data_IF_994237105674
#
_entry.id   IF_994237105674
#
_cell.length_a   1.000
_cell.length_b   1.000
_cell.length_c   1.000
_cell.angle_alpha   90.00
_cell.angle_beta   90.00
_cell.angle_gamma   90.00
#
_symmetry.space_group_name_H-M   'P 1'
#
loop_
_entity.id
_entity.type
_entity.pdbx_description
1 polymer ?
#
# COMPACT_ATOMS: atom_id res chain seq x y z
N UNK A 1 14.64 -17.14 -12.43
CA UNK A 1 13.62 -15.63 -12.06
C UNK A 1 13.75 -14.89 -13.09
N UNK A 2 12.20 -14.57 -13.17
CA UNK A 2 11.85 -13.89 -14.22
C UNK A 2 11.01 -12.36 -13.56
N UNK A 3 11.17 -12.20 -12.41
CA UNK A 3 10.27 -11.40 -11.86
C UNK A 3 8.72 -11.30 -11.57
N UNK A 4 8.14 -10.14 -11.51
CA UNK A 4 6.62 -10.32 -11.53
C UNK A 4 6.29 -9.25 -12.32
N UNK A 5 5.31 -9.66 -12.95
CA UNK A 5 4.69 -8.55 -14.01
C UNK A 5 3.98 -7.39 -13.80
N UNK A 6 4.28 -6.01 -13.86
CA UNK A 6 3.49 -5.00 -13.45
C UNK A 6 2.56 -4.70 -14.66
N UNK A 7 1.70 -4.32 -14.03
CA UNK A 7 0.59 -3.35 -15.01
C UNK A 7 1.24 -2.29 -15.59
N UNK A 8 1.17 -2.30 -17.10
CA UNK A 8 1.53 -0.47 -17.25
C UNK A 8 0.61 0.36 -16.99
N UNK A 9 -0.05 0.34 -16.66
CA UNK A 9 -1.12 1.37 -16.03
C UNK A 9 -0.85 1.89 -15.00
N UNK A 10 -0.49 1.12 -14.00
CA UNK A 10 0.22 1.57 -12.92
C UNK A 10 0.55 2.99 -12.84
N UNK A 11 1.88 3.09 -13.88
CA UNK A 11 2.33 4.06 -14.18
C UNK A 11 2.22 5.80 -14.61
N UNK A 12 0.39 5.23 -15.11
CA UNK A 12 -0.08 6.54 -15.95
C UNK A 12 -0.74 7.38 -15.13
N UNK A 13 -0.91 7.31 -13.73
CA UNK A 13 -1.86 7.89 -13.15
C UNK A 13 -1.45 9.03 -13.02
N UNK A 14 -2.25 10.05 -12.64
CA UNK A 14 -2.25 11.40 -12.32
C UNK A 14 -2.97 12.06 -10.92
N UNK A 15 -2.09 12.76 -10.31
CA UNK A 15 -1.95 13.11 -8.64
C UNK A 15 -3.21 14.03 -8.32
N UNK A 16 -3.37 14.78 -9.78
CA UNK A 16 -4.71 16.00 -10.11
C UNK A 16 -5.70 15.08 -9.87
N UNK A 17 -6.11 14.03 -10.57
CA UNK A 17 -7.07 13.42 -10.99
C UNK A 17 -7.45 12.24 -9.25
N UNK A 18 -6.12 11.80 -8.83
CA UNK A 18 -6.52 11.02 -7.73
C UNK A 18 -7.17 12.01 -6.53
N UNK A 19 -6.63 12.80 -6.15
CA UNK A 19 -7.04 14.22 -5.56
C UNK A 19 -8.77 14.46 -5.55
N UNK A 20 -8.90 14.96 -6.97
CA UNK A 20 -9.86 14.94 -7.41
C UNK A 20 -11.44 13.96 -7.34
N UNK A 21 -10.96 12.76 -7.06
CA UNK A 21 -11.52 11.57 -7.29
C UNK A 21 -12.02 11.88 -5.42
N UNK A 22 -11.19 11.91 -4.87
CA UNK A 22 -11.06 11.25 -3.51
C UNK A 22 -11.95 12.77 -2.65
N UNK A 23 -11.52 13.61 -3.54
CA UNK A 23 -12.24 14.85 -3.21
C UNK A 23 -11.25 15.89 -1.56
N UNK A 24 -9.76 15.36 -2.09
CA UNK A 24 -9.54 16.33 -1.22
C UNK A 24 -8.66 17.28 -1.93
N UNK A 25 -8.12 18.19 -1.18
CA UNK A 25 -7.39 19.40 -1.56
C UNK A 25 -6.04 19.66 -1.95
N UNK A 26 -5.21 18.48 -1.53
CA UNK A 26 -3.77 18.48 -1.23
C UNK A 26 -2.96 19.25 -0.99
N UNK A 27 -3.19 19.65 0.21
CA UNK A 27 -2.68 20.91 1.22
C UNK A 27 -2.06 19.23 2.44
N UNK A 28 -2.36 18.24 2.46
CA UNK A 28 -1.89 17.44 3.44
C UNK A 28 -1.37 16.22 2.91
N UNK A 29 -0.46 15.14 3.06
CA UNK A 29 0.09 14.24 2.48
C UNK A 29 -0.91 13.31 2.30
N UNK A 30 -1.12 12.49 1.11
CA UNK A 30 -2.28 10.99 1.37
C UNK A 30 -1.65 9.75 1.63
N UNK A 31 -2.53 9.54 2.63
CA UNK A 31 -2.54 7.83 3.34
C UNK A 31 -2.92 7.02 2.73
N UNK A 32 -2.73 6.19 1.82
CA UNK A 32 -2.98 5.63 0.97
C UNK A 32 -3.13 3.83 1.65
N UNK A 33 -4.47 3.16 2.24
CA UNK A 33 -4.14 1.97 2.61
C UNK A 33 -4.70 0.86 1.84
N UNK A 34 -4.90 -0.01 1.51
CA UNK A 34 -5.12 -1.40 0.54
C UNK A 34 -4.71 -2.65 1.48
N UNK A 35 -5.63 -3.20 2.08
CA UNK A 35 -5.80 -4.47 2.25
C UNK A 35 -5.60 -5.79 1.36
N UNK A 36 -5.86 -5.29 0.18
CA UNK A 36 -5.67 -6.65 -0.71
C UNK A 36 -7.52 -7.15 -1.04
N UNK A 37 -7.85 -7.95 -2.10
CA UNK A 37 -8.82 -7.74 -2.53
C UNK A 37 -10.19 -8.37 -1.42
N UNK A 38 -9.18 -9.40 -0.91
CA UNK A 38 -10.56 -10.25 0.28
C UNK A 38 -10.45 -8.90 1.71
N UNK A 39 -10.11 -7.70 1.67
CA UNK A 39 -9.75 -6.53 2.76
C UNK A 39 -8.46 -7.15 3.37
N UNK A 40 -8.50 -5.85 4.81
CA UNK A 40 -7.59 -6.66 6.01
C UNK A 40 -8.55 -6.23 7.23
N UNK A 41 -9.62 -7.13 7.68
CA UNK A 41 -10.22 -6.73 8.42
C UNK A 41 -9.47 -6.14 9.85
N UNK A 42 -8.38 -6.55 10.39
CA UNK A 42 -7.80 -6.12 11.15
C UNK A 42 -7.06 -4.99 11.25
N UNK A 43 -6.53 -4.54 10.41
CA UNK A 43 -5.94 -3.31 9.55
C UNK A 43 -6.88 -2.52 9.20
N UNK A 44 -8.01 -2.50 9.03
CA UNK A 44 -9.34 -1.80 8.61
C UNK A 44 -9.73 -0.99 10.16
N UNK A 45 -9.72 -2.16 11.01
CA UNK A 45 -10.07 -1.99 12.03
C UNK A 45 -9.16 -0.73 12.79
N UNK A 46 -8.05 -1.29 12.93
CA UNK A 46 -6.99 -0.34 13.58
C UNK A 46 -6.61 0.86 13.07
N UNK A 47 -6.72 1.05 12.00
CA UNK A 47 -7.00 2.63 11.06
C UNK A 47 -7.89 3.33 10.91
N UNK A 48 -8.98 2.39 11.25
CA UNK A 48 -9.86 3.14 11.61
C UNK A 48 -10.11 3.88 13.30
N UNK A 49 -9.48 3.26 13.85
CA UNK A 49 -9.51 3.26 15.39
C UNK A 49 -8.39 4.63 15.83
N UNK A 50 -7.11 4.49 14.85
CA UNK A 50 -6.47 5.47 14.46
C UNK A 50 -6.90 7.02 13.98
N UNK A 51 -7.46 6.83 13.36
CA UNK A 51 -8.01 8.10 12.64
C UNK A 51 -7.58 9.29 13.35
N UNK A 52 -8.31 9.52 14.13
CA UNK A 52 -7.86 11.11 14.96
C UNK A 52 -6.53 11.34 15.63
N UNK A 53 -5.43 9.79 15.61
CA UNK A 53 -4.12 10.43 15.42
C UNK A 53 -3.44 10.69 14.06
N UNK A 54 -4.35 10.30 12.72
CA UNK A 54 -3.84 10.57 11.96
C UNK A 54 -4.09 11.56 11.06
N UNK A 55 -5.64 11.96 10.83
CA UNK A 55 -6.15 13.18 10.40
C UNK A 55 -5.66 14.72 10.75
N UNK A 56 -5.19 14.87 11.51
CA UNK A 56 -4.26 16.04 11.66
C UNK A 56 -3.00 16.28 10.96
N UNK A 57 -2.47 15.09 10.17
CA UNK A 57 -1.35 15.25 9.46
C UNK A 57 -1.31 14.50 8.03
N UNK A 58 -2.69 13.62 8.01
CA UNK A 58 -2.76 13.31 6.43
C UNK A 58 -4.26 13.35 6.02
N UNK A 59 -5.05 12.94 5.07
CA UNK A 59 -5.62 12.58 4.16
C UNK A 59 -5.51 11.38 4.38
N UNK A 60 -6.59 10.83 4.53
CA UNK A 60 -6.32 8.99 4.68
C UNK A 60 -7.68 8.51 3.17
N UNK A 61 -7.19 7.63 2.12
CA UNK A 61 -8.00 6.82 1.16
C UNK A 61 -8.05 5.78 1.81
N UNK A 62 -9.28 4.54 1.93
CA UNK A 62 -8.75 3.69 2.80
C UNK A 62 -9.77 2.93 1.66
N UNK A 63 -9.55 1.61 0.68
CA UNK A 63 -9.67 0.51 -0.08
C UNK A 63 -9.66 -0.58 0.92
N UNK A 64 -11.21 -0.42 1.31
CA UNK A 64 -11.39 -1.44 2.93
C UNK A 64 -11.79 -3.13 2.22
N UNK A 65 -11.90 -3.01 1.15
CA UNK A 65 -12.44 -4.36 0.72
C UNK A 65 -14.27 -4.48 0.72
N UNK A 66 -14.66 -5.20 -0.05
CA UNK A 66 -16.00 -5.61 -0.42
C UNK A 66 -16.87 -5.69 0.73
N UNK A 67 -17.59 -5.65 1.92
CA UNK A 67 -18.68 -5.65 2.66
C UNK A 67 -17.95 -5.07 3.38
N UNK A 68 -16.94 -4.29 3.38
CA UNK A 68 -16.33 -3.26 4.61
C UNK A 68 -16.29 -2.34 4.79
N UNK A 69 -17.55 -1.02 4.36
CA UNK A 69 -17.70 0.17 4.38
C UNK A 69 -17.74 0.57 5.57
N UNK A 70 -17.74 1.38 6.59
CA UNK A 70 -18.59 1.64 8.15
C UNK A 70 -18.68 2.80 7.40
N UNK A 71 -20.27 3.27 7.50
CA UNK A 71 -21.16 3.77 7.53
C UNK A 71 -21.18 4.95 8.57
N UNK A 72 -20.77 4.42 9.45
CA UNK A 72 -20.87 5.93 10.93
C UNK A 72 -19.37 6.87 10.32
N UNK A 73 -18.50 6.41 9.59
CA UNK A 73 -17.55 7.27 8.75
C UNK A 73 -17.86 7.79 8.07
N UNK A 74 -18.93 8.30 7.07
CA UNK A 74 -19.53 8.21 6.48
C UNK A 74 -19.19 9.87 5.93
N UNK A 75 -18.51 10.85 5.43
CA UNK A 75 -18.62 11.84 5.08
C UNK A 75 -17.36 12.71 6.53
N UNK A 76 -16.90 11.84 6.92
CA UNK A 76 -15.55 12.24 7.84
C UNK A 76 -14.67 13.26 7.38
N UNK A 77 -14.60 14.24 7.60
CA UNK A 77 -13.26 15.17 7.16
C UNK A 77 -11.96 14.69 7.08
N UNK A 78 -11.47 14.68 5.25
CA UNK A 78 -9.59 13.70 5.46
C UNK A 78 -10.07 12.56 5.44
N UNK A 79 -11.14 11.97 5.27
CA UNK A 79 -11.27 10.54 5.26
C UNK A 79 -11.95 9.97 4.05
N UNK A 80 -11.89 9.11 3.37
CA UNK A 80 -12.60 9.00 2.09
C UNK A 80 -12.25 6.65 2.49
N UNK A 81 -13.23 6.28 2.57
CA UNK A 81 -13.25 5.10 2.08
C UNK A 81 -13.99 4.23 1.18
N UNK A 82 -13.88 3.47 0.15
CA UNK A 82 -14.39 2.80 -0.75
C UNK A 82 -13.95 1.51 -0.69
N UNK A 83 -15.04 0.51 -1.07
CA UNK A 83 -14.79 -0.98 -1.57
C UNK A 83 -13.72 -1.83 -2.27
N UNK A 84 -13.87 -1.05 -3.58
CA UNK A 84 -12.74 -1.42 -4.65
C UNK A 84 -12.88 -0.23 -5.34
N UNK A 85 -11.62 0.33 -6.09
CA UNK A 85 -11.02 0.96 -7.05
C UNK A 85 -10.46 0.45 -8.20
N UNK A 86 -10.84 0.23 -9.34
CA UNK A 86 -10.03 -0.06 -10.66
C UNK A 86 -9.47 0.75 -11.48
N UNK A 87 -10.22 1.73 -12.50
CA UNK A 87 -9.74 2.22 -13.18
C UNK A 87 -8.94 3.94 -12.80
N UNK A 88 -9.47 4.06 -11.58
CA UNK A 88 -8.84 5.29 -10.74
C UNK A 88 -7.79 4.76 -9.96
N UNK A 89 -7.03 3.35 -10.18
CA UNK A 89 -6.04 3.11 -9.20
C UNK A 89 -4.86 3.69 -8.98
N UNK A 90 -4.41 3.88 -10.57
CA UNK A 90 -3.53 4.22 -11.59
C UNK A 90 -3.27 6.04 -10.49
N UNK A 91 -4.42 6.34 -10.68
CA UNK A 91 -4.40 8.00 -9.86
C UNK A 91 -4.15 8.29 -8.15
N UNK A 92 -5.10 7.29 -7.60
CA UNK A 92 -4.56 6.97 -6.38
C UNK A 92 -3.20 6.55 -5.76
N UNK A 93 -2.64 5.86 -7.01
CA UNK A 93 -1.11 5.70 -6.63
C UNK A 93 -0.57 6.97 -6.34
N UNK A 94 -0.83 7.70 -7.81
CA UNK A 94 -0.17 8.72 -8.30
C UNK A 94 -0.50 10.17 -7.14
N UNK A 95 -1.53 9.95 -6.86
CA UNK A 95 -2.22 11.15 -5.16
C UNK A 95 -1.26 10.71 -4.10
N UNK A 96 -0.97 9.01 -3.64
CA UNK A 96 -0.62 8.57 -2.55
C UNK A 96 0.63 9.14 -1.87
N UNK A 97 1.14 9.32 -1.18
CA UNK A 97 2.51 10.00 -0.47
C UNK A 97 2.77 9.08 0.02
N UNK A 98 2.60 8.07 0.83
CA UNK A 98 2.49 6.93 1.39
C UNK A 98 1.64 6.38 1.28
N UNK A 99 1.82 4.49 1.72
CA UNK A 99 0.94 3.54 1.50
C UNK A 99 0.95 2.18 2.48
N UNK A 100 -0.29 2.09 3.70
CA UNK A 100 -0.05 1.24 4.45
C UNK A 100 -0.83 -0.15 3.48
N UNK A 101 -0.29 -1.11 3.96
CA UNK A 101 -0.53 -2.08 3.22
C UNK A 101 0.38 -3.86 3.99
N UNK A 102 -0.32 -4.51 3.57
CA UNK A 102 -0.17 -6.07 3.88
C UNK A 102 1.23 -6.68 2.77
N UNK A 103 2.08 -7.82 3.45
CA UNK A 103 2.88 -7.91 2.61
C UNK A 103 2.55 -9.03 1.64
N UNK A 104 1.89 -9.04 0.85
CA UNK A 104 1.47 -9.97 -0.33
C UNK A 104 2.74 -9.68 -1.44
N UNK A 105 3.41 -10.62 -1.87
CA UNK A 105 4.10 -10.16 -3.64
C UNK A 105 3.56 -9.31 -4.52
N UNK A 106 2.29 -9.18 -4.67
CA UNK A 106 2.23 -8.49 -5.81
C UNK A 106 2.10 -6.91 -5.21
N UNK A 107 1.80 -6.86 -3.36
CA UNK A 107 1.63 -5.35 -3.50
C UNK A 107 3.07 -5.04 -3.75
N UNK A 108 3.98 -5.95 -2.86
CA UNK A 108 5.31 -5.34 -2.72
C UNK A 108 6.25 -5.10 -4.05
N UNK A 109 5.45 -5.90 -5.06
CA UNK A 109 6.28 -5.64 -6.64
C UNK A 109 5.86 -4.08 -7.00
N UNK A 110 4.36 -3.83 -6.75
CA UNK A 110 4.06 -2.66 -6.98
C UNK A 110 4.57 -1.17 -6.45
N UNK A 111 4.28 -1.66 -4.92
CA UNK A 111 5.25 -1.06 -3.96
C UNK A 111 6.45 -0.18 -4.27
N UNK A 112 7.15 -1.52 -4.83
CA UNK A 112 9.00 -1.27 -5.12
C UNK A 112 8.93 -0.36 -6.22
N UNK A 113 7.88 -0.95 -7.49
CA UNK A 113 7.77 0.05 -8.63
C UNK A 113 7.58 1.49 -8.84
N UNK A 114 6.64 1.85 -7.94
CA UNK A 114 6.11 2.76 -7.70
C UNK A 114 7.39 3.93 -6.62
N UNK A 115 7.67 2.98 -6.08
CA UNK A 115 8.80 3.58 -5.08
C UNK A 115 8.43 4.23 -4.25
N UNK A 116 7.36 3.44 -3.30
CA UNK A 116 6.05 3.66 -2.36
C UNK A 116 6.29 3.47 -1.47
N UNK A 117 6.92 4.19 -0.41
CA UNK A 117 7.08 4.45 1.49
C UNK A 117 6.08 3.27 1.79
N UNK A 118 6.30 2.15 2.67
CA UNK A 118 4.88 2.13 2.60
C UNK A 118 5.24 0.57 4.28
N UNK A 119 4.57 1.35 5.73
CA UNK A 119 4.79 0.70 6.39
C UNK A 119 3.68 -1.00 6.41
N UNK A 120 4.56 -2.16 6.47
CA UNK A 120 3.82 -3.30 6.28
C UNK A 120 3.15 -4.26 7.80
N UNK A 121 1.93 -4.37 7.53
CA UNK A 121 1.15 -5.06 8.51
C UNK A 121 1.36 -6.88 8.19
N UNK A 122 2.24 -7.67 7.78
CA UNK A 122 2.07 -8.85 7.48
C UNK A 122 1.00 -9.65 8.32
N UNK A 123 0.51 -10.84 7.36
CA UNK A 123 -0.47 -11.91 8.13
C UNK A 123 0.34 -12.18 9.33
N UNK A 124 -0.32 -12.68 10.23
CA UNK A 124 0.44 -13.23 11.45
C UNK A 124 0.67 -14.98 11.22
N UNK A 125 2.01 -15.18 12.64
CA UNK A 125 1.93 -16.62 12.06
C UNK A 125 0.82 -17.79 12.14
N UNK A 126 0.81 -18.45 11.63
CA UNK A 126 -0.60 -20.06 11.19
C UNK A 126 -2.16 -19.09 10.41
N UNK A 127 -1.84 -17.41 10.15
CA UNK A 127 -2.96 -17.03 9.29
C UNK A 127 -2.81 -17.23 7.83
N UNK A 128 -1.45 -17.62 7.43
CA UNK A 128 -0.96 -17.66 6.24
C UNK A 128 0.35 -18.42 5.81
N UNK A 129 0.93 -19.33 5.12
CA UNK A 129 1.49 -19.65 4.93
C UNK A 129 3.51 -19.37 5.49
N UNK A 130 3.35 -18.21 5.81
CA UNK A 130 4.23 -17.01 6.36
C UNK A 130 5.18 -16.37 5.78
N UNK A 131 4.64 -16.73 4.07
CA UNK A 131 5.22 -16.03 3.02
C UNK A 131 5.32 -14.26 2.83
N UNK A 132 4.12 -13.71 3.75
CA UNK A 132 3.92 -12.40 3.87
C UNK A 132 5.23 -11.82 5.05
N UNK A 133 5.24 -12.92 6.27
CA UNK A 133 6.21 -12.56 7.30
C UNK A 133 8.20 -11.89 6.54
N UNK A 134 8.42 -13.24 5.94
CA UNK A 134 9.35 -13.46 4.75
C UNK A 134 9.53 -12.17 4.21
N UNK A 135 8.80 -11.98 2.74
CA UNK A 135 8.48 -10.42 2.25
C UNK A 135 8.87 -9.58 2.90
N UNK A 136 7.96 -9.07 4.23
CA UNK A 136 8.11 -8.26 5.03
C UNK A 136 9.79 -7.90 5.52
N UNK A 137 10.01 -9.00 6.20
CA UNK A 137 11.45 -8.90 6.69
C UNK A 137 12.25 -8.39 5.38
N UNK A 138 12.43 -9.12 4.37
CA UNK A 138 13.14 -9.10 3.53
C UNK A 138 13.37 -7.25 2.96
N UNK A 139 12.22 -6.69 2.59
CA UNK A 139 11.99 -5.31 2.55
C UNK A 139 12.45 -4.59 3.36
N UNK A 140 12.32 -4.83 5.08
CA UNK A 140 13.12 -4.33 6.26
C UNK A 140 14.67 -4.32 5.68
N UNK A 141 14.94 -5.22 6.10
CA UNK A 141 16.22 -5.72 6.03
C UNK A 141 16.79 -4.64 4.52
N UNK A 142 16.08 -4.57 3.63
CA UNK A 142 16.40 -4.04 2.49
C UNK A 142 16.25 -2.15 2.33
N UNK A 143 16.00 -1.42 3.47
CA UNK A 143 15.65 -0.36 3.81
C UNK A 143 14.29 0.09 3.31
N UNK A 144 13.30 -0.42 2.35
CA UNK A 144 12.44 -0.23 1.83
C UNK A 144 10.94 0.16 2.45
N UNK A 145 10.66 -0.28 3.78
CA UNK A 145 9.62 -0.46 4.39
C UNK A 145 9.57 -0.62 6.34
N UNK A 146 8.74 0.03 7.12
CA UNK A 146 9.01 -0.59 8.23
C UNK A 146 7.77 -1.69 8.34
N UNK A 147 8.04 -2.61 9.23
CA UNK A 147 7.49 -3.90 9.70
C UNK A 147 6.38 -3.85 10.94
N UNK A 148 5.47 -3.69 11.04
CA UNK A 148 4.55 -3.61 12.10
C UNK A 148 4.22 -5.13 12.54
N UNK A 149 4.51 -5.90 13.08
CA UNK A 149 3.31 -7.54 13.71
C UNK A 149 2.57 -7.11 13.99
N UNK A 150 1.71 -7.71 13.27
CA UNK A 150 -0.56 -7.94 13.51
C UNK A 150 -0.45 -7.95 14.98
N UNK A 151 0.31 -8.62 15.40
CA UNK A 151 0.27 -9.13 17.03
C UNK A 151 0.65 -7.89 18.02
N UNK A 152 1.07 -6.57 17.62
CA UNK A 152 1.82 -5.77 18.25
C UNK A 152 1.25 -4.41 17.72
N UNK A 153 0.11 -4.67 16.69
CA UNK A 153 -0.71 -3.72 15.80
C UNK A 153 -1.57 -3.03 16.88
N UNK A 154 -1.61 -1.74 17.35
CA UNK A 154 -2.48 -1.09 17.90
C UNK A 154 -3.11 0.40 17.29
N UNK A 155 -4.46 0.56 17.38
CA UNK A 155 -4.34 2.11 16.99
C UNK A 155 -3.27 3.19 17.24
N UNK A 156 -2.48 2.95 18.67
CA UNK A 156 -1.43 3.74 18.95
C UNK A 156 0.07 3.70 18.10
N UNK A 157 0.13 2.09 18.19
CA UNK A 157 1.53 1.63 17.09
C UNK A 157 1.45 1.36 15.91
N UNK A 158 0.41 1.47 15.22
CA UNK A 158 -0.27 1.77 14.01
C UNK A 158 0.02 3.12 13.31
N UNK A 159 -0.56 4.25 14.50
CA UNK A 159 -0.17 5.37 13.82
C UNK A 159 1.00 6.35 14.25
N UNK A 160 1.76 5.59 15.09
CA UNK A 160 3.33 6.07 15.50
C UNK A 160 4.29 5.21 14.14
N UNK A 161 4.11 3.86 13.70
CA UNK A 161 4.51 3.42 12.34
C UNK A 161 4.70 4.19 11.29
N UNK A 162 3.04 5.28 10.91
CA UNK A 162 2.44 5.67 9.72
C UNK A 162 3.72 7.25 9.96
N UNK A 163 3.58 7.47 10.92
CA UNK A 163 4.19 8.85 10.79
C UNK A 163 5.66 9.17 11.17
N UNK A 164 6.38 7.36 11.72
CA UNK A 164 7.63 7.39 11.61
C UNK A 164 8.33 7.44 9.59
N UNK A 165 7.69 5.87 9.43
CA UNK A 165 7.75 5.81 8.00
C UNK A 165 8.04 7.42 7.21
N UNK A 166 6.87 8.19 7.49
CA UNK A 166 6.45 9.25 6.88
C UNK A 166 7.83 10.71 7.01
N UNK A 167 7.59 10.35 7.97
CA UNK A 167 9.47 11.41 8.12
C UNK A 167 10.48 10.55 7.76
N UNK A 168 10.89 9.52 7.23
CA UNK A 168 11.96 8.87 6.59
C UNK A 168 11.56 8.56 5.48
N UNK A 169 10.36 8.58 4.60
CA UNK A 169 9.86 8.22 3.26
C UNK A 169 11.23 8.49 2.58
N UNK A 170 11.74 9.95 2.54
CA UNK A 170 12.87 10.14 1.44
C UNK A 170 14.04 8.85 1.44
N UNK A 171 14.74 8.50 2.67
CA UNK A 171 15.39 7.47 2.97
C UNK A 171 15.43 6.49 2.53
N UNK A 172 13.24 5.89 2.45
CA UNK A 172 13.15 4.35 1.80
C UNK A 172 12.52 4.40 0.24
N UNK A 173 12.30 5.91 -0.19
CA UNK A 173 12.69 5.82 -1.81
C UNK A 173 14.23 5.80 -2.36
N UNK A 174 14.66 6.72 -1.80
CA UNK A 174 16.11 6.32 -2.59
C UNK A 174 16.36 4.59 -2.36
N UNK A 175 16.39 4.09 -1.15
CA UNK A 175 16.59 2.65 -1.24
C UNK A 175 16.20 1.70 -2.36
N UNK A 176 14.77 2.27 -2.40
CA UNK A 176 13.87 1.50 -3.56
C UNK A 176 14.54 2.06 -4.88
N UNK A 177 14.76 3.38 -4.82
CA UNK A 177 15.17 3.57 -6.61
C UNK A 177 16.33 3.22 -7.27
N UNK A 178 17.51 3.00 -6.19
CA UNK A 178 18.74 1.83 -6.19
C UNK A 178 18.83 0.30 -6.69
N UNK A 179 17.29 -0.33 -6.42
CA UNK A 179 17.37 -1.34 -6.51
C UNK A 179 16.50 -1.81 -7.89
N UNK A 180 17.33 -2.65 -9.19
CA UNK A 180 17.15 -2.48 -10.53
C UNK A 180 15.17 -3.01 -10.39
N UNK A 181 14.40 -1.93 -11.25
CA UNK A 181 13.06 -2.28 -11.11
C UNK A 181 13.19 -3.81 -12.20
N UNK A 182 12.32 -4.99 -11.34
CA UNK A 182 12.40 -6.59 -12.22
C UNK A 182 10.95 -6.76 -12.68
N UNK A 183 10.87 -5.75 -13.73
CA UNK A 183 9.42 -6.04 -14.53
C UNK A 183 10.02 -7.25 -15.60
N UNK A 184 8.96 -8.56 -14.55
CA UNK A 184 9.11 -9.88 -15.60
C UNK A 184 7.88 -10.19 -16.68
N UNK A 185 7.38 -9.09 -16.76
CA UNK A 185 6.33 -9.16 -18.34
C UNK A 185 6.91 -9.51 -19.61
N UNK A 186 8.00 -9.49 -19.89
CA UNK A 186 8.88 -9.39 -21.55
C UNK A 186 9.52 -10.62 -21.02
N UNK A 187 9.81 -10.81 -20.11
CA UNK A 187 10.61 -12.56 -19.89
C UNK A 187 9.72 -13.97 -19.68
N UNK A 188 8.32 -13.32 -18.83
CA UNK A 188 7.21 -14.18 -19.22
C UNK A 188 6.90 -14.30 -20.38
N UNK A 189 6.25 -13.42 -20.83
CA UNK A 189 6.09 -13.48 -22.71
C UNK A 189 6.82 -14.69 -23.82
N UNK A 190 8.31 -13.65 -23.46
CA UNK A 190 9.24 -14.79 -24.07
C UNK A 190 9.28 -16.69 -23.58
N UNK A 191 8.91 -16.67 -22.31
CA UNK A 191 9.05 -18.17 -22.26
C UNK A 191 7.77 -18.60 -22.45
N UNK A 192 6.71 -18.23 -22.63
CA UNK A 192 5.34 -18.69 -23.22
C UNK A 192 5.22 -18.94 -24.66
N UNK A 193 5.50 -17.84 -25.42
CA UNK A 193 6.14 -18.07 -26.59
C UNK A 193 6.82 -19.32 -27.27
N UNK A 194 7.93 -19.24 -26.73
CA UNK A 194 9.13 -20.46 -26.84
C UNK A 194 8.65 -21.70 -25.93
N UNK A 195 7.35 -21.52 -25.33
CA UNK A 195 6.90 -23.21 -25.20
C UNK A 195 5.77 -23.76 -25.94
N UNK A 196 4.58 -22.60 -26.26
CA UNK A 196 3.91 -22.73 -27.51
C UNK A 196 4.23 -23.32 -28.70
N UNK A 197 5.49 -23.93 -29.16
CA UNK A 197 6.19 -24.06 -30.15
C UNK A 197 6.24 -25.50 -29.95
#
# INVERSE_FOLDING_TARGET
>A
YTGTPLRAELFSGSREKGLRFLGFDGVKPVLLMMGGSSGAASVNKALREALDKLLPYFDVAHICGKGNLDESLAGKPGYVQKEYVSEELPDLFAAADIMLSRAGANALSEILALNMPAPLVPYPKGASRGDQILNAESFKARGFSHVLPQEEMTPQTLAAAIKELYANREVCRRAMEAEPLHDGTQKVIEIIEATAK
#
